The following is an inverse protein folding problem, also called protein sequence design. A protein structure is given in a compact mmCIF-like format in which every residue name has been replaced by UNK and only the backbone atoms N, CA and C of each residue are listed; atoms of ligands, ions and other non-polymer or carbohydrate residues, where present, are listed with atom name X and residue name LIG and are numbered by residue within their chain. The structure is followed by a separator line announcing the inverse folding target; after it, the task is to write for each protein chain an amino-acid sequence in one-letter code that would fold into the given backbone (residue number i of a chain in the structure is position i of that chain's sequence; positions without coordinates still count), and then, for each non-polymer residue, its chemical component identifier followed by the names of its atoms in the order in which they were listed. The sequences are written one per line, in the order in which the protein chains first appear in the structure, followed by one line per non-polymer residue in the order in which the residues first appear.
data_IF_983679792706
#
_entry.id   IF_983679792706
#
_cell.length_a   1.000
_cell.length_b   1.000
_cell.length_c   1.000
_cell.angle_alpha   90.00
_cell.angle_beta   90.00
_cell.angle_gamma   90.00
#
_symmetry.space_group_name_H-M   'P 1'
#
loop_
_entity.id
_entity.type
_entity.pdbx_description
1 polymer ?
#
# COMPACT_ATOMS: atom_id res chain seq x y z
N UNK A 1 -0.97 4.73 -23.64
CA UNK A 1 -0.76 4.02 -22.09
C UNK A 1 -1.58 2.85 -21.25
N UNK A 2 -1.49 1.63 -21.20
CA UNK A 2 -2.53 0.81 -20.79
C UNK A 2 -2.76 0.76 -18.84
N UNK A 3 -3.76 2.03 -19.06
CA UNK A 3 -4.02 2.01 -17.37
C UNK A 3 -4.95 0.91 -16.73
N UNK A 4 -4.15 0.60 -16.40
CA UNK A 4 -4.74 -0.98 -15.88
C UNK A 4 -4.22 -1.38 -14.39
N UNK A 5 -5.19 -1.86 -13.41
CA UNK A 5 -4.88 -2.51 -12.62
C UNK A 5 -5.45 -4.01 -12.29
N UNK A 6 -4.44 -4.74 -11.43
CA UNK A 6 -5.46 -6.38 -10.98
C UNK A 6 -6.71 -5.56 -10.19
N UNK A 7 -7.42 -6.74 -10.57
CA UNK A 7 -8.36 -6.58 -9.53
C UNK A 7 -8.31 -6.51 -7.48
N UNK A 8 -6.77 -7.19 -7.34
CA UNK A 8 -6.58 -7.54 -5.79
C UNK A 8 -6.83 -5.75 -5.25
N UNK A 9 -5.14 -5.30 -6.48
CA UNK A 9 -5.01 -3.51 -6.12
C UNK A 9 -6.62 -2.99 -6.22
N UNK A 10 -7.68 -2.99 -7.15
CA UNK A 10 -8.53 -2.12 -7.38
C UNK A 10 -9.38 -2.79 -6.10
N UNK A 11 -9.73 -3.57 -5.52
CA UNK A 11 -10.25 -4.31 -4.15
C UNK A 11 -9.51 -3.26 -3.23
N UNK A 12 -8.67 -3.06 -2.93
CA UNK A 12 -7.70 -2.17 -1.94
C UNK A 12 -8.05 -0.98 -2.11
N UNK A 13 -7.94 -0.14 -3.28
CA UNK A 13 -8.13 1.46 -3.42
C UNK A 13 -10.03 1.56 -3.72
N UNK A 14 -10.92 0.58 -3.96
CA UNK A 14 -12.16 1.23 -3.81
C UNK A 14 -12.74 1.09 -2.47
N UNK A 15 -12.12 0.18 -1.58
CA UNK A 15 -12.31 0.12 -0.01
C UNK A 15 -13.68 -1.58 -0.08
N UNK A 16 -13.23 -2.56 -1.12
CA UNK A 16 -14.20 -3.36 -1.31
C UNK A 16 -13.43 -4.50 -1.17
N UNK A 17 -14.18 -5.90 -1.17
CA UNK A 17 -14.12 -7.01 -0.64
C UNK A 17 -13.02 -7.69 -2.41
N UNK A 18 -12.76 -8.54 -2.38
CA UNK A 18 -12.59 -9.31 -3.64
C UNK A 18 -14.34 -9.84 -4.07
N UNK A 19 -14.48 -10.70 -3.41
CA UNK A 19 -16.03 -11.19 -3.44
C UNK A 19 -16.65 -10.29 -4.29
N UNK A 20 -16.73 -9.15 -3.63
CA UNK A 20 -18.15 -7.97 -4.48
C UNK A 20 -17.29 -7.66 -5.81
N UNK A 21 -16.43 -7.19 -5.92
CA UNK A 21 -15.74 -7.36 -7.46
C UNK A 21 -15.84 -7.97 -8.42
N UNK A 22 -15.79 -9.63 -8.18
CA UNK A 22 -15.83 -10.28 -8.87
C UNK A 22 -17.38 -10.83 -9.16
N UNK A 23 -18.12 -10.67 -8.09
CA UNK A 23 -19.91 -10.29 -8.30
C UNK A 23 -20.19 -8.98 -9.19
N UNK A 24 -19.78 -8.20 -9.46
CA UNK A 24 -19.74 -6.94 -10.48
C UNK A 24 -19.24 -7.61 -11.47
N UNK A 25 -18.13 -7.93 -11.75
CA UNK A 25 -17.73 -9.09 -12.94
C UNK A 25 -18.87 -10.20 -13.48
N UNK A 26 -19.42 -10.72 -12.61
CA UNK A 26 -19.86 -11.81 -13.11
C UNK A 26 -21.73 -11.26 -13.69
N UNK A 27 -22.02 -10.59 -13.29
CA UNK A 27 -23.13 -9.13 -13.10
C UNK A 27 -23.24 -8.56 -14.21
N UNK A 28 -22.08 -8.41 -14.90
CA UNK A 28 -21.80 -7.39 -16.10
C UNK A 28 -21.76 -5.58 -15.33
N UNK A 29 -21.88 -5.40 -14.34
CA UNK A 29 -21.81 -3.94 -14.07
C UNK A 29 -20.83 -3.51 -14.13
N UNK A 30 -19.32 -4.42 -13.57
CA UNK A 30 -17.97 -4.30 -14.22
C UNK A 30 -17.77 -4.88 -15.16
N UNK A 31 -16.59 -4.64 -16.04
CA UNK A 31 -16.15 -5.21 -17.07
C UNK A 31 -14.70 -5.37 -16.77
N UNK A 32 -14.02 -6.60 -17.44
CA UNK A 32 -12.81 -7.22 -17.37
C UNK A 32 -11.80 -6.68 -18.52
N UNK A 33 -11.16 -6.10 -18.19
CA UNK A 33 -9.91 -5.52 -19.41
C UNK A 33 -9.13 -6.32 -20.16
N UNK A 34 -8.34 -7.09 -19.29
CA UNK A 34 -7.62 -8.34 -19.67
C UNK A 34 -6.89 -8.91 -18.65
N UNK A 35 -6.08 -10.02 -19.04
CA UNK A 35 -5.26 -10.89 -18.40
C UNK A 35 -3.68 -10.08 -18.48
N UNK A 36 -2.71 -10.31 -17.18
CA UNK A 36 -2.00 -9.95 -17.61
C UNK A 36 -1.16 -11.39 -17.02
N UNK A 37 0.28 -11.59 -17.50
CA UNK A 37 1.36 -12.25 -17.59
C UNK A 37 1.33 -13.88 -16.33
N UNK A 38 0.59 -12.72 -15.09
CA UNK A 38 0.53 -13.58 -13.91
C UNK A 38 -0.98 -14.58 -13.98
N UNK A 39 -1.35 -13.96 -14.93
CA UNK A 39 -3.02 -14.94 -14.77
C UNK A 39 -3.79 -14.09 -14.38
N UNK A 40 -3.75 -12.82 -13.81
CA UNK A 40 -4.32 -11.99 -12.98
C UNK A 40 -5.07 -11.02 -13.62
N UNK A 41 -6.82 -11.10 -13.70
CA UNK A 41 -7.26 -10.32 -14.25
C UNK A 41 -7.72 -8.69 -13.53
N UNK A 42 -7.62 -8.01 -15.29
CA UNK A 42 -6.84 -6.43 -14.60
C UNK A 42 -8.57 -5.78 -15.01
N UNK A 43 -8.23 -4.82 -14.26
CA UNK A 43 -9.07 -3.35 -14.80
C UNK A 43 -8.81 -2.14 -14.87
N UNK A 44 -9.65 -1.76 -16.10
CA UNK A 44 -9.29 -0.25 -16.43
C UNK A 44 -9.74 0.50 -15.44
N UNK A 45 -8.51 1.33 -14.85
CA UNK A 45 -8.88 2.74 -13.74
C UNK A 45 -9.67 3.44 -14.15
N UNK A 46 -10.13 3.46 -15.74
CA UNK A 46 -10.96 4.87 -16.38
C UNK A 46 -12.65 4.36 -15.33
N UNK A 47 -12.48 2.81 -15.77
CA UNK A 47 -13.87 2.38 -14.94
C UNK A 47 -13.95 2.34 -13.73
N UNK A 48 -12.88 2.28 -12.78
CA UNK A 48 -13.12 2.24 -11.62
C UNK A 48 -12.78 3.73 -10.85
N UNK A 49 -12.47 4.85 -12.07
CA UNK A 49 -11.93 6.13 -10.83
C UNK A 49 -12.91 6.71 -10.29
N UNK A 50 -14.19 6.53 -10.39
CA UNK A 50 -15.13 7.15 -9.24
C UNK A 50 -15.88 6.37 -8.47
N UNK A 51 -15.06 5.15 -8.56
CA UNK A 51 -15.39 4.24 -7.05
C UNK A 51 -13.98 4.26 -6.41
N UNK A 52 -12.67 5.58 -6.42
CA UNK A 52 -11.97 5.02 -5.59
C UNK A 52 -11.82 5.95 -4.59
N UNK A 53 -10.97 5.30 -3.31
CA UNK A 53 -11.42 5.89 -2.16
C UNK A 53 -10.38 6.97 -1.54
N UNK A 54 -9.57 7.40 -2.81
CA UNK A 54 -8.52 8.21 -2.66
C UNK A 54 -9.29 9.07 -4.36
N UNK A 55 -8.17 10.31 -4.07
CA UNK A 55 -8.16 11.05 -5.16
C UNK A 55 -6.56 11.03 -6.10
N UNK A 56 -6.71 10.49 -7.30
CA UNK A 56 -5.43 10.49 -8.07
C UNK A 56 -4.94 11.16 -8.97
N UNK A 57 -4.31 12.04 -8.82
CA UNK A 57 -3.68 13.30 -8.97
C UNK A 57 -3.44 12.81 -11.00
N UNK A 58 -3.91 13.77 -11.67
CA UNK A 58 -3.39 14.12 -13.45
C UNK A 58 -2.45 14.49 -13.70
N UNK A 59 -1.16 14.90 -13.11
CA UNK A 59 0.16 15.09 -13.72
C UNK A 59 0.56 14.69 -14.82
N UNK A 60 1.11 15.81 -16.08
CA UNK A 60 0.99 15.07 -17.34
C UNK A 60 2.33 15.56 -17.40
N UNK A 61 3.02 15.52 -16.21
CA UNK A 61 4.75 15.30 -16.56
C UNK A 61 5.52 14.56 -15.78
N UNK A 62 5.45 13.33 -15.72
CA UNK A 62 6.68 12.56 -14.72
C UNK A 62 5.57 11.74 -13.82
N UNK A 63 5.34 10.97 -13.72
CA UNK A 63 4.98 9.98 -12.28
C UNK A 63 3.60 10.39 -12.00
N UNK A 64 2.70 10.82 -12.13
CA UNK A 64 1.35 10.98 -11.92
C UNK A 64 0.70 9.51 -10.55
N UNK A 65 -0.05 9.90 -9.96
CA UNK A 65 -0.59 8.88 -8.85
C UNK A 65 -1.05 7.41 -9.61
N UNK A 66 -1.66 7.40 -11.15
CA UNK A 66 -1.80 6.39 -11.65
C UNK A 66 -0.98 5.36 -11.95
N UNK A 67 0.12 5.71 -12.86
CA UNK A 67 1.51 4.95 -12.88
C UNK A 67 2.28 4.81 -11.67
N UNK A 68 2.30 5.46 -10.31
CA UNK A 68 2.55 4.80 -9.28
C UNK A 68 2.13 3.81 -8.74
N UNK A 69 0.33 3.69 -8.99
CA UNK A 69 -0.24 2.90 -8.75
C UNK A 69 0.03 1.38 -9.30
N UNK A 70 -0.19 1.70 -11.13
CA UNK A 70 0.70 0.59 -11.43
C UNK A 70 1.50 -0.16 -11.46
N UNK A 71 2.99 0.46 -10.99
CA UNK A 71 4.29 0.00 -10.66
C UNK A 71 4.03 -0.81 -9.28
N UNK A 72 3.12 -0.21 -8.44
CA UNK A 72 2.66 -0.80 -7.04
C UNK A 72 2.01 -2.06 -7.17
N UNK A 73 1.02 -2.24 -8.07
CA UNK A 73 -0.19 -3.26 -8.73
C UNK A 73 1.34 -4.55 -9.08
N UNK A 74 2.36 -4.07 -9.87
CA UNK A 74 3.02 -5.02 -10.31
C UNK A 74 4.31 -5.85 -9.14
N UNK A 75 3.97 -5.17 -8.43
CA UNK A 75 5.19 -5.32 -7.07
C UNK A 75 6.15 -4.42 -6.58
N UNK A 76 6.69 -3.36 -7.53
CA UNK A 76 7.16 -2.47 -7.36
C UNK A 76 7.38 -1.98 -5.64
N UNK A 77 8.35 -2.57 -5.04
CA UNK A 77 8.21 -2.40 -3.24
C UNK A 77 8.50 -0.92 -2.96
N UNK A 78 8.97 0.55 -3.61
CA UNK A 78 9.24 1.94 -3.87
C UNK A 78 7.58 2.55 -3.91
N UNK A 79 7.60 1.81 -5.08
CA UNK A 79 6.00 2.46 -5.86
C UNK A 79 4.69 1.59 -4.38
N UNK A 80 4.86 0.59 -4.19
CA UNK A 80 4.15 0.29 -2.59
C UNK A 80 4.12 1.27 -1.78
N UNK A 81 4.96 1.63 -1.05
CA UNK A 81 5.55 2.40 -0.11
C UNK A 81 5.07 3.67 -0.76
N UNK A 82 5.25 4.52 -1.51
CA UNK A 82 4.84 5.81 -1.92
C UNK A 82 3.62 5.75 -1.91
N UNK A 83 2.71 4.57 -2.70
CA UNK A 83 1.03 4.36 -2.45
C UNK A 83 0.60 4.50 -1.22
N UNK A 84 1.72 4.29 -0.17
CA UNK A 84 0.36 3.80 1.14
C UNK A 84 1.30 5.65 1.82
N UNK A 85 1.82 5.96 1.28
CA UNK A 85 2.25 7.60 1.67
C UNK A 85 1.10 8.23 1.25
N UNK A 86 0.56 8.53 -0.38
CA UNK A 86 -0.68 8.53 -0.72
C UNK A 86 -1.89 9.03 0.43
N UNK A 87 -1.99 7.51 0.42
CA UNK A 87 -2.97 6.72 1.32
C UNK A 87 -3.13 7.99 2.48
N UNK A 88 -1.93 7.38 3.10
CA UNK A 88 -1.81 8.48 4.24
C UNK A 88 -2.23 9.89 4.15
N UNK A 89 -1.78 10.53 3.54
CA UNK A 89 -1.98 11.88 3.23
C UNK A 89 -3.37 12.06 2.91
N UNK A 90 -4.21 11.35 2.73
CA UNK A 90 -5.82 11.09 2.52
C UNK A 90 -6.35 10.88 3.30
N UNK A 91 -5.52 10.62 4.36
CA UNK A 91 -6.54 10.12 5.57
C UNK A 91 -6.92 8.58 5.58
N UNK A 92 -6.48 7.89 4.70
CA UNK A 92 -6.63 6.57 4.37
C UNK A 92 -5.33 5.70 5.04
N UNK A 93 -5.18 5.61 6.68
CA UNK A 93 -4.36 4.77 7.22
C UNK A 93 -4.54 3.08 6.80
N UNK A 94 -5.82 2.52 7.09
CA UNK A 94 -6.34 1.05 7.05
C UNK A 94 -5.75 0.47 5.70
N UNK A 95 -5.86 1.50 4.54
CA UNK A 95 -5.39 0.57 3.44
C UNK A 95 -3.74 0.81 3.33
N UNK A 96 -3.46 2.12 4.02
CA UNK A 96 -2.01 2.39 3.74
C UNK A 96 -1.10 1.21 4.59
N UNK A 97 -1.84 0.81 5.70
CA UNK A 97 -1.33 -0.38 6.32
C UNK A 97 -1.03 -1.88 5.41
N UNK A 98 -1.91 -2.04 4.67
CA UNK A 98 -2.01 -2.94 3.35
C UNK A 98 -1.03 -2.75 2.52
N UNK A 99 -0.67 -1.71 2.25
CA UNK A 99 0.46 -1.11 0.79
C UNK A 99 1.59 -1.13 1.89
N UNK A 100 1.80 -0.57 3.03
CA UNK A 100 3.34 -0.87 3.71
C UNK A 100 3.29 -2.20 4.10
N UNK A 101 2.50 -3.10 4.03
CA UNK A 101 2.77 -4.98 4.22
C UNK A 101 3.12 -4.99 3.47
N UNK A 102 2.77 -4.66 1.93
CA UNK A 102 3.16 -5.74 0.85
C UNK A 102 4.69 -4.96 0.81
N UNK A 103 4.99 -3.59 0.49
CA UNK A 103 6.35 -3.47 0.80
C UNK A 103 7.34 -3.52 1.57
N UNK A 104 6.97 -4.13 3.10
CA UNK A 104 7.53 -4.49 4.17
C UNK A 104 7.79 -6.16 4.12
N UNK A 105 7.21 -6.52 2.94
CA UNK A 105 7.59 -8.32 2.56
C UNK A 105 8.21 -8.58 1.96
N UNK A 106 8.69 -7.46 0.84
CA UNK A 106 10.10 -7.12 0.05
C UNK A 106 10.97 -6.60 0.82
N UNK A 107 10.88 -6.30 1.79
CA UNK A 107 12.17 -5.90 3.36
C UNK A 107 12.36 -4.65 2.96
N UNK A 108 11.35 -3.42 2.30
CA UNK A 108 11.31 -2.15 2.24
C UNK A 108 11.66 -1.32 3.58
N UNK A 109 12.79 -0.68 4.00
CA UNK A 109 13.08 -0.40 5.38
C UNK A 109 12.22 0.41 5.77
N UNK A 110 11.71 1.29 4.76
CA UNK A 110 10.56 2.67 5.26
C UNK A 110 9.90 2.30 5.81
N UNK A 111 8.71 1.24 4.92
CA UNK A 111 7.65 0.86 5.00
C UNK A 111 7.80 0.21 6.16
N UNK A 112 8.82 -0.50 6.83
CA UNK A 112 8.55 -1.08 7.96
C UNK A 112 8.45 -0.04 9.33
N UNK A 113 9.47 1.27 9.15
CA UNK A 113 9.28 1.95 9.83
C UNK A 113 7.67 2.64 10.05
N UNK A 114 7.18 2.77 9.19
CA UNK A 114 5.63 3.37 9.29
C UNK A 114 4.88 2.34 9.85
N UNK A 115 4.69 1.10 9.65
CA UNK A 115 4.06 0.20 9.91
C UNK A 115 3.95 0.22 11.77
N UNK A 116 5.70 0.49 11.56
CA UNK A 116 5.84 0.62 13.20
C UNK A 116 5.01 2.00 13.73
N UNK A 117 5.08 2.95 13.27
CA UNK A 117 4.28 4.00 13.44
C UNK A 117 2.83 3.94 13.67
N UNK A 118 2.54 3.03 12.48
CA UNK A 118 0.78 2.76 12.44
C UNK A 118 0.64 2.00 13.41
N UNK A 119 1.08 0.85 13.79
CA UNK A 119 1.00 0.12 15.14
C UNK A 119 0.89 0.74 16.59
N UNK A 120 2.15 1.60 16.70
CA UNK A 120 2.45 2.59 17.76
C UNK A 120 1.36 3.30 18.32
N UNK A 121 0.81 3.99 17.27
CA UNK A 121 -0.30 5.41 17.21
C UNK A 121 -1.85 4.75 17.22
N UNK A 122 -1.73 3.24 16.72
CA UNK A 122 -3.12 2.49 16.59
C UNK A 122 -3.70 3.32 15.24
N UNK A 123 -2.85 3.84 14.10
CA UNK A 123 -3.57 4.72 13.03
C UNK A 123 -4.01 3.34 11.98
N UNK A 124 -5.50 3.26 11.42
CA UNK A 124 -6.14 2.08 10.54
C UNK A 124 -5.37 1.09 11.41
N UNK A 125 -4.93 0.47 12.15
CA UNK A 125 -4.90 -1.00 12.96
C UNK A 125 -5.12 -0.55 14.44
N UNK A 126 -5.12 -1.46 15.45
CA UNK A 126 -5.38 -1.25 16.64
C UNK A 126 -3.92 -1.35 17.11
N UNK A 127 -3.60 -0.31 18.07
CA UNK A 127 -2.35 -0.09 18.43
C UNK A 127 -1.89 -1.43 19.05
N UNK A 128 -0.30 -1.42 18.93
CA UNK A 128 -0.13 -2.64 19.68
C UNK A 128 1.54 -2.16 19.51
N UNK A 129 1.86 -2.26 20.95
CA UNK A 129 3.58 -1.76 21.09
C UNK A 129 4.53 -2.71 21.12
N UNK A 130 4.11 -4.18 20.94
CA UNK A 130 4.60 -5.21 20.85
C UNK A 130 5.20 -5.64 19.26
N UNK A 131 3.89 -5.20 17.85
CA UNK A 131 4.28 -5.37 17.03
C UNK A 131 4.96 -4.21 16.69
N UNK A 132 4.23 -3.11 16.92
CA UNK A 132 5.47 -1.72 16.42
C UNK A 132 6.81 -1.73 17.04
N UNK A 133 7.25 -1.83 18.06
CA UNK A 133 8.75 -2.59 18.35
C UNK A 133 9.29 -3.64 17.10
N UNK A 134 8.76 -4.31 17.00
CA UNK A 134 8.95 -5.84 16.01
C UNK A 134 9.07 -4.83 14.46
N UNK A 135 8.39 -4.18 14.09
CA UNK A 135 8.39 -3.63 13.11
C UNK A 135 10.08 -2.98 12.42
N UNK A 136 9.59 -1.77 13.90
CA UNK A 136 11.24 -0.84 14.44
C UNK A 136 12.45 -1.98 14.00
N UNK A 137 12.18 -3.01 14.94
CA UNK A 137 13.74 -3.81 14.91
C UNK A 137 13.75 -4.00 13.68
N UNK A 138 13.24 -4.89 13.03
CA UNK A 138 13.24 -5.02 11.30
C UNK A 138 13.90 -4.17 10.31
N UNK A 139 13.55 -2.26 10.70
CA UNK A 139 13.65 -1.64 9.73
C UNK A 139 14.80 -1.23 10.10
N UNK A 140 15.59 -1.42 11.36
CA UNK A 140 16.53 -1.19 12.03
C UNK A 140 17.67 -2.27 11.20
N UNK A 141 17.71 -3.73 11.33
CA UNK A 141 18.25 -4.56 10.51
C UNK A 141 18.50 -4.34 9.44
N UNK A 142 17.31 -3.43 8.79
CA UNK A 142 17.95 -3.21 7.00
C UNK A 142 18.61 -1.66 7.01
N UNK A 143 19.36 -1.29 8.14
CA UNK A 143 20.09 -0.72 8.20
C UNK A 143 19.04 1.13 7.94
N UNK A 144 17.91 0.98 8.20
CA UNK A 144 17.04 2.10 8.33
C UNK A 144 17.21 2.73 9.35
N UNK A 145 18.02 4.41 8.96
CA UNK A 145 18.71 5.41 9.84
C UNK A 145 17.70 5.76 11.78
N UNK A 146 16.59 6.21 11.09
CA UNK A 146 15.77 6.65 12.14
C UNK A 146 15.55 5.63 12.80
N UNK A 147 14.87 4.00 12.50
CA UNK A 147 14.54 2.89 13.28
C UNK A 147 15.83 2.43 14.44
N UNK A 148 17.01 2.87 13.66
CA UNK A 148 18.59 2.08 14.13
C UNK A 148 18.49 3.14 15.28
N UNK A 149 18.80 4.52 14.79
CA UNK A 149 18.94 5.29 16.21
C UNK A 149 18.20 5.16 17.41
N UNK A 150 16.38 5.33 16.77
CA UNK A 150 15.44 4.84 18.39
C UNK A 150 15.28 3.45 18.78
N UNK A 151 16.46 2.34 17.95
CA UNK A 151 16.63 1.15 18.53
C UNK A 151 17.82 1.16 19.68
N UNK A 152 18.21 1.58 19.51
CA UNK A 152 20.18 2.26 20.12
C UNK A 152 19.39 3.19 21.40
N UNK A 153 18.87 3.94 21.46
CA UNK A 153 18.23 4.61 22.42
C UNK A 153 17.53 4.22 23.28
N UNK A 154 16.51 2.72 23.27
CA UNK A 154 15.94 1.58 23.99
C UNK A 154 16.62 0.60 24.87
N UNK A 155 17.57 0.36 23.85
CA UNK A 155 18.95 -0.53 24.85
C UNK A 155 19.61 0.07 25.59
N UNK A 156 20.13 1.49 25.48
CA UNK A 156 20.64 2.09 26.26
C UNK A 156 19.92 2.46 27.32
N UNK A 157 18.99 2.40 27.56
CA UNK A 157 17.58 3.27 28.45
C UNK A 157 17.19 1.70 29.66
N UNK A 158 17.78 0.26 28.82
CA UNK A 158 17.35 -1.30 29.00
C UNK A 158 18.50 -1.44 30.17
N UNK A 159 19.35 -0.71 30.32
CA UNK A 159 20.70 -1.21 31.28
C UNK A 159 21.10 -0.05 32.50
#
# INVERSE_FOLDING_TARGET
MNDVVSIDTAALMMDLSKRTLWRRLSAGTLQRHSMDERGRVMLALTDIAEHLCVQLSDEPAGGGDRVLLIEADKGDSAAQNDVALLLLEQNRPDIALQWFLLAAQQQHADAMHYLSELYQQGLGVERCENTAMLWRAKAASQKHLIADAQMAVITRASK
#
